data_IF_507422681640
#
_entry.id   IF_507422681640
#
_cell.length_a   1.000
_cell.length_b   1.000
_cell.length_c   1.000
_cell.angle_alpha   90.00
_cell.angle_beta   90.00
_cell.angle_gamma   90.00
#
_symmetry.space_group_name_H-M   'P 1'
#
loop_
_entity.id
_entity.type
_entity.pdbx_description
1 polymer ?
#
# COMPACT_ATOMS: atom_id res chain seq x y z
N UNK A 1 -3.99 28.05 -8.63
CA UNK A 1 -3.60 27.07 -10.15
C UNK A 1 -4.34 25.99 -10.04
N UNK A 2 -5.65 25.36 -11.19
CA UNK A 2 -6.57 24.59 -11.30
C UNK A 2 -5.66 23.81 -12.46
N UNK A 3 -5.95 22.51 -12.83
CA UNK A 3 -5.77 21.46 -13.43
C UNK A 3 -6.91 21.31 -14.25
N UNK A 4 -6.87 21.79 -15.65
CA UNK A 4 -7.56 21.76 -16.92
C UNK A 4 -7.76 20.71 -17.37
N UNK A 5 -6.18 19.79 -17.82
CA UNK A 5 -6.43 18.70 -18.11
C UNK A 5 -5.14 17.89 -17.80
N UNK A 6 -5.40 16.34 -18.32
CA UNK A 6 -5.02 15.56 -17.82
C UNK A 6 -2.94 16.02 -17.88
N UNK A 7 -2.56 16.10 -18.62
CA UNK A 7 -1.52 16.70 -18.91
C UNK A 7 -1.00 17.45 -18.28
N UNK A 8 -1.61 18.47 -17.95
CA UNK A 8 -1.08 19.43 -16.61
C UNK A 8 -0.67 18.69 -14.95
N UNK A 9 -1.45 17.74 -15.20
CA UNK A 9 -0.96 17.21 -14.13
C UNK A 9 0.30 16.30 -13.92
N UNK A 10 1.09 16.18 -15.34
CA UNK A 10 2.32 16.01 -15.30
C UNK A 10 3.51 17.02 -14.91
N UNK A 11 2.82 18.49 -15.71
CA UNK A 11 3.74 19.60 -15.38
C UNK A 11 3.98 20.38 -14.12
N UNK A 12 2.75 19.75 -13.25
CA UNK A 12 2.50 20.63 -11.59
C UNK A 12 2.68 19.45 -10.70
N UNK A 13 1.64 18.42 -10.84
CA UNK A 13 1.12 17.44 -10.03
C UNK A 13 2.15 16.53 -9.98
N UNK A 14 2.41 15.62 -10.76
CA UNK A 14 3.92 14.73 -10.18
C UNK A 14 4.87 15.19 -9.46
N UNK A 15 5.45 16.25 -10.20
CA UNK A 15 6.53 17.00 -9.59
C UNK A 15 6.17 17.48 -7.74
N UNK A 16 5.50 17.96 -8.09
CA UNK A 16 4.86 18.32 -6.72
C UNK A 16 4.82 17.19 -5.44
N UNK A 17 4.41 16.58 -6.14
CA UNK A 17 3.88 15.18 -5.20
C UNK A 17 4.85 14.01 -4.75
N UNK A 18 6.31 14.10 -5.96
CA UNK A 18 7.42 14.01 -5.62
C UNK A 18 8.58 14.53 -4.35
N UNK A 19 8.78 15.66 -4.97
CA UNK A 19 9.29 16.89 -3.92
C UNK A 19 8.57 16.45 -2.51
N UNK A 20 7.46 16.65 -2.08
CA UNK A 20 6.51 16.39 -1.06
C UNK A 20 7.30 14.63 -0.44
N UNK A 21 7.16 13.74 -1.19
CA UNK A 21 7.52 12.51 -1.02
C UNK A 21 6.96 11.85 0.39
N UNK A 22 7.30 11.43 1.45
CA UNK A 22 6.59 10.43 2.53
C UNK A 22 5.85 11.75 3.21
N UNK A 23 6.14 12.76 3.20
CA UNK A 23 5.63 14.16 4.00
C UNK A 23 3.76 14.25 3.89
N UNK A 24 3.94 12.90 2.36
CA UNK A 24 2.29 13.53 1.96
C UNK A 24 0.96 13.14 3.13
N UNK A 25 1.79 11.81 3.95
CA UNK A 25 0.82 11.28 4.88
C UNK A 25 0.02 12.70 6.00
N UNK A 26 0.87 13.66 5.93
CA UNK A 26 0.16 15.04 6.39
C UNK A 26 -1.23 15.20 6.29
N UNK A 27 -1.40 14.96 4.96
CA UNK A 27 -3.02 15.10 4.21
C UNK A 27 -3.35 14.42 3.81
N UNK A 28 -4.59 12.91 4.48
CA UNK A 28 -4.72 12.09 4.01
C UNK A 28 -5.85 12.11 2.89
N UNK A 29 -6.31 13.41 2.54
CA UNK A 29 -7.82 13.84 2.00
C UNK A 29 -7.09 14.06 0.77
N UNK A 30 -5.81 14.71 0.74
CA UNK A 30 -4.68 15.03 -0.74
C UNK A 30 -4.32 13.79 -1.52
N UNK A 31 -3.56 12.65 -0.16
CA UNK A 31 -3.19 11.46 -0.53
C UNK A 31 -4.47 10.63 -1.55
N UNK A 32 -5.77 10.59 -0.73
CA UNK A 32 -6.77 9.80 -1.50
C UNK A 32 -7.65 10.38 -2.57
N UNK A 33 -6.85 11.55 -2.97
CA UNK A 33 -7.75 12.54 -3.86
C UNK A 33 -6.62 11.84 -5.11
N UNK A 34 -5.78 12.40 -5.26
CA UNK A 34 -4.29 11.87 -5.81
C UNK A 34 -4.68 9.86 -6.18
N UNK A 35 -4.32 9.04 -5.24
CA UNK A 35 -4.49 7.69 -5.63
C UNK A 35 -6.27 7.38 -6.65
N UNK A 36 -7.22 8.36 -6.18
CA UNK A 36 -8.22 8.22 -6.82
C UNK A 36 -8.07 8.67 -8.44
N UNK A 37 -7.16 10.13 -9.12
CA UNK A 37 -7.07 10.63 -9.74
C UNK A 37 -6.18 9.29 -10.65
N UNK A 38 -5.22 8.84 -9.81
CA UNK A 38 -3.90 7.66 -10.24
C UNK A 38 -5.16 6.62 -11.40
N UNK A 39 -6.44 6.39 -10.07
CA UNK A 39 -7.07 5.10 -10.77
C UNK A 39 -8.26 5.24 -11.88
N UNK A 40 -8.05 6.66 -11.86
CA UNK A 40 -9.40 6.45 -13.19
C UNK A 40 -8.13 7.01 -14.63
N UNK A 41 -6.98 7.36 -14.64
CA UNK A 41 -6.19 8.06 -15.60
C UNK A 41 -5.88 6.34 -15.59
N UNK A 42 -4.99 5.16 -14.94
CA UNK A 42 -5.20 3.92 -14.98
C UNK A 42 -6.45 2.97 -16.07
N UNK A 43 -7.58 3.68 -15.66
CA UNK A 43 -8.82 2.72 -16.34
C UNK A 43 -9.19 3.01 -17.69
N UNK A 44 -8.81 4.73 -17.72
CA UNK A 44 -8.66 5.33 -18.70
C UNK A 44 -8.06 4.85 -19.92
N UNK A 45 -6.32 4.80 -19.38
CA UNK A 45 -6.02 3.96 -20.47
C UNK A 45 -5.63 2.62 -21.02
N UNK A 46 -6.67 2.08 -20.51
CA UNK A 46 -7.21 0.60 -20.96
C UNK A 46 -6.41 -0.44 -20.53
N UNK A 47 -5.27 -0.03 -19.32
CA UNK A 47 -4.25 -0.50 -19.24
C UNK A 47 -5.10 -2.46 -18.06
N UNK A 48 -4.25 -3.04 -17.56
CA UNK A 48 -4.91 -4.30 -17.52
C UNK A 48 -3.31 -4.78 -17.45
N UNK A 49 -3.85 -5.75 -16.40
CA UNK A 49 -2.30 -6.83 -15.60
C UNK A 49 -1.60 -7.71 -16.76
N UNK A 50 -2.16 -7.26 -17.34
CA UNK A 50 -1.65 -8.40 -18.86
C UNK A 50 -1.53 -7.68 -19.92
N UNK A 51 -1.91 -6.40 -20.03
CA UNK A 51 -2.12 -5.56 -21.07
C UNK A 51 -1.16 -3.91 -20.59
N UNK A 52 0.00 -4.00 -21.07
CA UNK A 52 0.59 -2.25 -21.13
C UNK A 52 -0.12 -1.48 -21.82
N UNK A 53 -0.12 -0.10 -21.27
CA UNK A 53 -0.09 1.00 -22.41
C UNK A 53 0.60 0.55 -23.74
N UNK A 54 -0.53 1.59 -24.72
CA UNK A 54 0.28 1.39 -26.27
C UNK A 54 1.86 1.99 -26.05
N UNK A 55 2.59 1.28 -26.63
CA UNK A 55 3.92 2.01 -26.74
C UNK A 55 4.05 3.40 -27.42
N UNK A 56 5.07 4.76 -27.18
CA UNK A 56 5.63 5.60 -27.61
C UNK A 56 3.85 6.42 -27.31
N UNK A 57 2.82 6.67 -26.22
CA UNK A 57 1.75 7.05 -26.19
C UNK A 57 2.01 8.19 -25.05
N UNK A 58 1.13 9.43 -25.00
CA UNK A 58 1.11 10.23 -23.98
C UNK A 58 0.29 8.87 -22.53
N UNK A 59 -0.07 8.40 -22.75
CA UNK A 59 -0.46 7.28 -21.68
C UNK A 59 0.58 5.92 -21.30
N UNK A 60 1.63 5.84 -21.44
CA UNK A 60 2.89 5.12 -21.29
C UNK A 60 3.54 5.70 -20.27
N UNK A 61 3.49 7.63 -21.31
CA UNK A 61 4.32 8.64 -19.76
C UNK A 61 3.57 8.23 -18.93
N UNK A 62 2.34 8.80 -18.45
CA UNK A 62 1.43 8.93 -17.37
C UNK A 62 1.35 7.40 -16.30
N UNK A 63 1.73 6.48 -17.14
CA UNK A 63 1.96 5.19 -16.40
C UNK A 63 3.40 4.81 -15.46
N UNK A 64 3.90 5.05 -16.18
CA UNK A 64 5.56 5.66 -15.61
C UNK A 64 5.45 6.69 -14.45
N UNK A 65 5.15 7.81 -14.71
CA UNK A 65 4.67 9.06 -13.59
C UNK A 65 4.21 8.19 -12.10
N UNK A 66 2.57 7.53 -12.43
CA UNK A 66 1.92 7.13 -11.41
C UNK A 66 2.86 5.93 -10.65
N UNK A 67 3.70 5.25 -11.62
CA UNK A 67 4.45 4.18 -10.67
C UNK A 67 5.70 4.70 -9.75
N UNK A 68 6.30 5.70 -10.69
CA UNK A 68 7.79 6.78 -9.66
C UNK A 68 6.73 7.42 -8.64
N UNK A 69 5.15 8.14 -9.11
CA UNK A 69 4.83 8.38 -7.60
C UNK A 69 4.98 7.32 -6.84
N UNK A 70 3.74 6.80 -6.90
CA UNK A 70 3.43 5.27 -6.05
C UNK A 70 4.82 4.95 -5.00
N UNK A 71 6.09 4.89 -5.93
CA UNK A 71 7.15 4.60 -5.25
C UNK A 71 7.84 5.67 -4.52
N UNK A 72 7.67 6.61 -4.78
CA UNK A 72 8.54 7.99 -3.97
C UNK A 72 7.73 8.63 -2.65
N UNK A 73 6.30 8.67 -2.99
CA UNK A 73 5.19 9.44 -2.36
C UNK A 73 4.49 8.43 -1.28
N UNK A 74 3.66 7.44 -2.16
CA UNK A 74 2.62 6.68 -1.64
C UNK A 74 2.81 5.95 -0.74
N UNK A 75 3.31 5.14 -1.42
CA UNK A 75 4.29 3.78 -0.42
C UNK A 75 4.91 4.14 1.07
N UNK A 76 6.00 4.76 1.00
CA UNK A 76 6.17 5.66 1.88
C UNK A 76 5.86 6.34 3.04
N UNK A 77 4.85 6.76 2.53
CA UNK A 77 3.54 7.80 3.56
C UNK A 77 3.06 6.98 4.33
N UNK A 78 2.38 5.75 3.45
CA UNK A 78 1.15 4.35 4.39
C UNK A 78 2.41 4.34 5.66
N UNK A 79 3.27 4.28 5.76
CA UNK A 79 4.42 3.53 6.96
C UNK A 79 3.71 4.78 8.26
N UNK A 80 3.44 6.10 8.01
CA UNK A 80 3.05 6.86 9.15
C UNK A 80 1.87 6.85 9.03
N UNK A 81 0.90 6.27 8.15
CA UNK A 81 -0.67 6.30 8.61
C UNK A 81 -1.21 5.23 9.74
N UNK A 82 -1.19 4.74 10.66
CA UNK A 82 -1.47 3.90 11.67
C UNK A 82 -2.79 3.96 11.27
N UNK A 83 -3.05 2.30 11.20
CA UNK A 83 -4.70 1.89 11.19
C UNK A 83 -5.08 2.62 10.66
N UNK A 84 -4.76 2.23 8.82
CA UNK A 84 -5.72 2.74 7.96
C UNK A 84 -5.69 2.01 6.91
N UNK A 85 -6.75 0.80 6.82
CA UNK A 85 -7.00 -0.26 6.37
C UNK A 85 -7.51 0.20 4.64
N UNK A 86 -8.81 1.48 4.77
CA UNK A 86 -8.97 1.94 4.37
C UNK A 86 -7.84 3.17 2.72
N UNK A 87 -7.16 3.22 2.97
CA UNK A 87 -5.91 3.77 2.49
C UNK A 87 -5.55 2.80 1.55
N UNK A 88 -4.75 1.67 2.21
CA UNK A 88 -4.32 0.55 1.51
C UNK A 88 -5.31 -0.15 0.18
N UNK A 89 -6.68 -0.19 0.84
CA UNK A 89 -7.52 -0.53 -0.33
C UNK A 89 -7.89 0.25 -1.04
N UNK A 90 -8.07 1.52 -1.28
CA UNK A 90 -7.51 2.29 -2.14
C UNK A 90 -5.98 2.51 -3.17
N UNK A 91 -4.94 1.90 -2.10
CA UNK A 91 -3.63 1.71 -3.01
C UNK A 91 -3.56 0.61 -3.75
N UNK A 92 -4.23 -0.53 -3.52
CA UNK A 92 -4.80 -1.67 -4.23
C UNK A 92 -5.19 -1.72 -5.33
N UNK A 93 -6.53 -0.58 -5.39
CA UNK A 93 -7.70 -0.45 -6.21
C UNK A 93 -6.74 0.02 -7.44
N UNK A 94 -5.63 0.63 -6.93
CA UNK A 94 -4.61 1.49 -8.51
C UNK A 94 -3.76 0.11 -8.95
N UNK A 95 -2.68 -0.49 -7.67
CA UNK A 95 -1.88 -1.86 -8.00
C UNK A 95 -2.16 -2.75 -8.74
N UNK A 96 -3.37 -3.35 -8.30
CA UNK A 96 -4.37 -4.66 -9.52
C UNK A 96 -4.29 -4.40 -10.91
N UNK A 97 -4.01 -3.08 -11.82
CA UNK A 97 -3.75 -3.13 -12.64
C UNK A 97 -2.43 -3.16 -13.05
N UNK A 98 -1.13 -2.86 -12.48
CA UNK A 98 0.05 -3.23 -12.74
C UNK A 98 -0.07 -5.18 -12.92
N UNK A 99 0.93 -5.37 -14.00
CA UNK A 99 1.72 -6.57 -13.72
C UNK A 99 1.95 -7.15 -12.97
N UNK A 100 2.26 -8.56 -12.53
CA UNK A 100 2.74 -9.17 -10.97
C UNK A 100 4.24 -8.78 -10.80
N UNK A 101 5.38 -8.91 -11.92
CA UNK A 101 6.50 -8.59 -11.86
C UNK A 101 6.76 -7.08 -11.28
N UNK A 102 5.89 -6.12 -11.65
CA UNK A 102 6.20 -4.49 -11.26
C UNK A 102 5.48 -5.06 -9.85
N UNK A 103 4.49 -5.11 -9.27
CA UNK A 103 3.74 -4.95 -8.15
C UNK A 103 5.13 -5.39 -7.34
N UNK A 104 5.68 -6.66 -7.33
CA UNK A 104 6.65 -6.98 -6.75
C UNK A 104 8.28 -6.66 -6.49
N UNK A 105 8.32 -6.25 -7.78
CA UNK A 105 9.25 -4.98 -8.01
C UNK A 105 9.61 -3.48 -6.53
N UNK A 106 7.85 -3.42 -6.74
CA UNK A 106 7.61 -2.47 -5.93
C UNK A 106 7.75 -2.78 -4.30
N UNK A 107 6.90 -3.65 -4.33
CA UNK A 107 6.83 -4.32 -2.77
C UNK A 107 8.53 -4.19 -2.39
N UNK A 108 9.70 -4.84 -3.41
CA UNK A 108 10.80 -5.35 -2.92
C UNK A 108 11.43 -4.08 -2.46
N UNK A 109 11.76 -2.89 -3.62
CA UNK A 109 11.68 -1.54 -3.03
C UNK A 109 11.22 -0.99 -2.08
N UNK A 110 10.23 -0.94 -1.55
CA UNK A 110 9.51 -0.02 -0.23
C UNK A 110 9.62 -0.63 0.69
N UNK A 111 10.16 -2.58 0.75
CA UNK A 111 11.06 -3.30 1.70
C UNK A 111 12.53 -2.75 2.36
N UNK A 112 12.95 -2.61 0.94
CA UNK A 112 14.63 -2.47 0.95
C UNK A 112 14.99 -0.70 0.96
N UNK A 113 14.69 0.49 0.05
CA UNK A 113 14.80 1.75 0.09
C UNK A 113 14.22 2.56 -0.29
N UNK A 114 12.88 2.50 0.25
CA UNK A 114 11.76 3.26 -0.15
C UNK A 114 12.19 4.03 1.76
N UNK A 115 12.33 3.16 2.35
CA UNK A 115 12.44 4.34 3.76
C UNK A 115 13.62 4.26 4.28
N UNK A 116 14.46 4.02 3.64
CA UNK A 116 16.02 3.77 3.56
C UNK A 116 16.22 6.04 3.82
N UNK A 117 15.34 6.20 2.95
CA UNK A 117 15.79 7.57 2.30
C UNK A 117 15.27 8.47 3.56
N UNK A 118 14.75 8.65 4.01
CA UNK A 118 14.28 9.27 4.86
C UNK A 118 14.53 8.51 6.78
N UNK A 119 15.35 9.40 7.69
CA UNK A 119 15.67 9.31 8.96
C UNK A 119 14.48 9.08 9.82
N UNK A 120 13.31 9.44 9.46
CA UNK A 120 12.48 9.48 10.57
C UNK A 120 11.29 7.82 9.68
N UNK A 121 11.13 7.80 8.76
CA UNK A 121 10.72 6.29 8.29
C UNK A 121 11.61 5.46 8.35
N UNK A 122 13.11 5.50 8.62
CA UNK A 122 13.88 4.72 9.49
C UNK A 122 13.42 4.34 10.57
N UNK A 123 13.55 5.33 11.85
CA UNK A 123 12.94 5.25 13.28
C UNK A 123 11.53 4.64 12.95
N UNK A 124 10.56 5.11 12.47
CA UNK A 124 8.97 4.34 12.28
C UNK A 124 8.89 2.93 11.74
N UNK A 125 9.72 2.24 10.92
CA UNK A 125 10.23 1.28 10.71
C UNK A 125 10.84 0.02 12.04
N UNK A 126 11.41 0.69 12.06
CA UNK A 126 12.70 0.49 13.71
C UNK A 126 11.43 -0.08 14.71
N UNK A 127 10.70 1.16 15.14
CA UNK A 127 9.46 0.68 15.98
C UNK A 127 7.97 0.35 15.59
N UNK A 128 7.36 0.07 14.54
CA UNK A 128 6.93 -0.93 13.80
C UNK A 128 7.21 -2.80 13.58
N UNK A 129 8.68 -2.69 13.35
CA UNK A 129 8.90 -4.22 13.49
C UNK A 129 9.55 -4.56 15.29
N UNK A 130 9.70 -3.47 16.00
CA UNK A 130 9.91 -4.13 17.37
C UNK A 130 8.46 -4.27 18.17
N UNK A 131 7.46 -3.81 17.57
CA UNK A 131 6.00 -3.68 18.04
C UNK A 131 5.12 -4.81 17.45
N UNK A 132 6.20 -5.32 16.01
CA UNK A 132 5.22 -6.73 15.67
C UNK A 132 6.00 -7.55 16.21
N UNK A 133 7.55 -7.62 16.56
CA UNK A 133 8.05 -8.67 16.98
C UNK A 133 7.72 -8.64 18.07
N UNK A 134 7.57 -7.52 19.39
CA UNK A 134 6.96 -7.98 20.79
C UNK A 134 5.78 -8.91 20.27
N UNK A 135 4.58 -8.10 19.72
CA UNK A 135 3.39 -9.06 19.88
C UNK A 135 3.07 -10.41 19.26
N UNK A 136 4.07 -10.91 18.07
CA UNK A 136 4.10 -12.12 17.24
C UNK A 136 4.32 -12.70 18.77
N UNK A 137 5.73 -12.48 19.62
CA UNK A 137 6.30 -13.09 20.48
C UNK A 137 5.07 -13.64 21.83
N UNK A 138 3.89 -13.17 21.49
CA UNK A 138 3.12 -13.09 22.61
C UNK A 138 1.52 -13.60 22.29
N UNK A 139 1.21 -13.86 20.77
CA UNK A 139 0.35 -14.74 20.18
C UNK A 139 0.47 -16.24 20.68
N UNK A 140 -1.02 -16.86 21.32
CA UNK A 140 -1.17 -17.69 21.98
C UNK A 140 -2.21 -18.18 21.13
N UNK A 141 -3.00 -19.78 21.50
CA UNK A 141 -4.05 -19.90 20.81
C UNK A 141 -5.20 -19.33 21.85
N UNK A 142 -5.19 -18.91 22.89
CA UNK A 142 -6.39 -18.26 23.55
C UNK A 142 -6.30 -16.84 23.58
N UNK A 143 -5.19 -15.93 23.23
CA UNK A 143 -5.60 -14.56 22.71
C UNK A 143 -5.39 -14.38 20.84
N UNK A 144 -5.56 -15.48 20.71
CA UNK A 144 -5.65 -15.24 18.91
C UNK A 144 -6.26 -13.94 18.15
N UNK A 145 -7.48 -13.75 19.10
CA UNK A 145 -8.66 -12.82 18.32
C UNK A 145 -7.69 -11.86 18.49
N UNK A 146 -7.72 -11.19 20.13
CA UNK A 146 -7.62 -9.68 20.26
C UNK A 146 -6.11 -9.22 19.55
N UNK A 147 -4.81 -10.15 19.43
CA UNK A 147 -3.57 -10.35 18.77
C UNK A 147 -3.64 -9.98 17.72
N UNK A 148 -4.49 -11.17 16.82
CA UNK A 148 -4.37 -11.44 15.47
C UNK A 148 -5.26 -10.01 14.71
N UNK A 149 -6.18 -9.36 15.52
CA UNK A 149 -6.64 -7.78 15.27
C UNK A 149 -5.77 -6.98 14.72
N UNK A 150 -4.72 -6.59 16.07
CA UNK A 150 -3.64 -5.68 16.28
C UNK A 150 -2.54 -6.28 14.75
N UNK A 151 -2.35 -7.34 15.13
CA UNK A 151 -1.07 -7.73 13.85
C UNK A 151 -2.13 -7.45 12.54
N UNK A 152 -3.26 -7.48 11.81
CA UNK A 152 -4.25 -7.24 11.01
C UNK A 152 -3.94 -5.36 10.58
N UNK A 153 -3.85 -4.88 11.82
CA UNK A 153 -3.24 -3.28 11.23
C UNK A 153 -1.88 -3.46 10.91
N UNK A 154 -1.03 -4.16 11.25
CA UNK A 154 0.17 -3.41 11.11
C UNK A 154 0.25 -4.12 9.66
N UNK A 155 -0.61 -5.30 9.20
CA UNK A 155 -0.59 -5.94 7.98
C UNK A 155 -1.26 -4.69 6.67
N UNK A 156 -2.15 -4.12 6.86
CA UNK A 156 -2.54 -3.05 6.41
C UNK A 156 -1.65 -1.46 5.76
N UNK A 157 -0.73 -1.39 7.10
CA UNK A 157 0.56 -0.26 7.33
C UNK A 157 1.73 -0.37 6.54
N UNK A 158 2.13 -2.23 7.43
CA UNK A 158 3.44 -2.18 6.73
C UNK A 158 3.47 -3.69 6.48
N UNK A 159 2.96 -4.94 5.38
CA UNK A 159 2.77 -5.36 4.82
C UNK A 159 3.83 -6.53 5.15
N UNK A 160 5.48 -5.69 3.73
CA UNK A 160 6.67 -6.11 4.35
C UNK A 160 7.72 -6.52 5.10
N UNK A 161 7.20 -5.76 6.67
CA UNK A 161 7.93 -5.69 7.38
C UNK A 161 7.36 -7.24 8.17
N UNK A 162 6.05 -7.36 8.24
CA UNK A 162 4.95 -8.45 8.81
C UNK A 162 5.79 -9.98 8.30
N UNK A 163 5.75 -9.90 7.17
CA UNK A 163 6.44 -11.21 6.00
C UNK A 163 7.61 -11.35 6.40
N UNK A 164 8.57 -10.28 6.98
CA UNK A 164 9.89 -11.03 7.18
C UNK A 164 9.96 -11.58 8.61
N UNK A 165 8.88 -11.26 9.91
CA UNK A 165 8.77 -12.51 10.91
C UNK A 165 8.02 -12.92 10.64
N UNK A 166 7.23 -13.11 9.85
CA UNK A 166 6.12 -14.11 9.83
C UNK A 166 6.51 -15.29 9.10
N UNK A 167 7.67 -16.38 9.72
CA UNK A 167 8.29 -17.33 8.94
C UNK A 167 7.40 -18.46 8.74
N UNK A 168 7.15 -19.09 7.42
CA UNK A 168 6.31 -20.12 6.68
C UNK A 168 5.31 -21.05 7.72
N UNK A 169 5.97 -21.48 8.76
CA UNK A 169 5.13 -22.20 9.77
C UNK A 169 3.77 -21.42 10.98
N UNK A 170 3.92 -20.37 10.93
CA UNK A 170 3.05 -19.55 11.55
C UNK A 170 1.39 -18.92 10.50
N UNK A 171 2.07 -18.37 8.87
CA UNK A 171 1.78 -17.53 8.12
C UNK A 171 0.21 -18.58 8.03
N UNK A 172 0.44 -19.93 7.68
CA UNK A 172 -0.91 -20.67 7.36
C UNK A 172 -2.01 -20.65 8.35
N UNK A 173 -1.71 -20.73 9.43
CA UNK A 173 -2.46 -20.17 10.60
C UNK A 173 -2.89 -19.13 11.07
N UNK A 174 -2.38 -17.68 10.50
CA UNK A 174 -2.85 -16.57 10.83
C UNK A 174 -3.65 -15.99 9.60
N UNK A 175 -3.35 -16.70 8.49
CA UNK A 175 -4.31 -16.39 6.88
C UNK A 175 -5.30 -16.76 6.93
N UNK A 176 -5.45 -18.52 7.58
CA UNK A 176 -6.58 -19.02 7.57
C UNK A 176 -7.53 -18.34 8.27
N UNK A 177 -6.88 -17.72 9.87
CA UNK A 177 -7.33 -17.41 10.75
C UNK A 177 -7.95 -15.83 10.19
N UNK A 178 -7.36 -15.08 9.46
CA UNK A 178 -7.89 -13.41 8.86
C UNK A 178 -8.58 -13.17 7.57
N UNK A 179 -8.74 -14.83 6.92
CA UNK A 179 -9.43 -14.86 5.74
C UNK A 179 -10.75 -15.67 6.54
N UNK A 180 -10.79 -16.47 7.30
CA UNK A 180 -12.52 -17.14 7.60
C UNK A 180 -12.75 -16.12 8.20
N UNK A 181 -12.00 -15.66 9.63
CA UNK A 181 -13.50 -14.04 9.85
C UNK A 181 -13.84 -13.29 9.49
N UNK A 182 -13.40 -13.11 8.07
CA UNK A 182 -14.70 -12.04 7.40
C UNK A 182 -15.48 -12.72 6.86
N UNK A 183 -15.91 -14.01 6.24
CA UNK A 183 -16.57 -14.95 6.21
C UNK A 183 -18.06 -15.18 7.20
N UNK A 184 -17.39 -15.42 8.07
CA UNK A 184 -18.38 -16.07 9.55
C UNK A 184 -19.24 -14.71 9.93
N UNK A 185 -19.11 -13.80 9.44
CA UNK A 185 -20.31 -12.21 9.69
C UNK A 185 -20.99 -12.35 8.93
N UNK A 186 -21.00 -12.87 7.96
CA UNK A 186 -22.23 -12.90 6.78
C UNK A 186 -22.70 -14.60 6.27
N UNK A 187 -22.58 -15.30 6.80
CA UNK A 187 -23.16 -17.10 6.93
C UNK A 187 -23.55 -17.29 8.34
N UNK A 188 -24.75 -16.82 8.43
CA UNK A 188 -25.98 -17.61 9.26
C UNK A 188 -26.23 -16.67 10.55
N UNK A 189 -27.36 -15.99 10.77
CA UNK A 189 -28.36 -15.40 11.63
C UNK A 189 -29.37 -16.83 11.48
N UNK A 190 -29.94 -17.44 12.01
CA UNK A 190 -30.53 -18.87 11.89
C UNK A 190 -31.69 -18.40 10.95
N UNK A 191 -32.31 -19.74 10.05
CA UNK A 191 -33.82 -19.82 9.40
C UNK A 191 -33.21 -18.98 7.70
#
# INVERSE_FOLDING_TARGET
>A
MQAKEFSDLRKYTWPMANVLGPAMHYDTVLMYKLIRIMRKLVVEMGVDSLNGPPPNSEAEQHYYDIMSSLDACILPSLLYLDNNCSMSEEIWAVLKYFPYHFRYSLYARWKNDSYQLHPNLIRRCGLAQRDIKALMKRVSKENVKQLGRLVGKYSHCAPGLLFDYVSLSYCCWIINYLLFYSTDSLANPDL
#
